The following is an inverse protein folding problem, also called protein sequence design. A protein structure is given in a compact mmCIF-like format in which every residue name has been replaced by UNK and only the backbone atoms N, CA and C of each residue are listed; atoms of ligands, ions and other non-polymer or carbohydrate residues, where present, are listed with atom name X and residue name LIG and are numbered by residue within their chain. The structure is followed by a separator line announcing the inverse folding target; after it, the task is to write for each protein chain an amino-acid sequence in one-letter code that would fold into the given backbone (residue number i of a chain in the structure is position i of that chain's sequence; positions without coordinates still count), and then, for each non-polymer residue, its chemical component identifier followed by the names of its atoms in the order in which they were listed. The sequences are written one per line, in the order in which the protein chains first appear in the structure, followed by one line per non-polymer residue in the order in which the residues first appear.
data_IF_727558927841
#
_entry.id   IF_727558927841
#
_cell.length_a   1.000
_cell.length_b   1.000
_cell.length_c   1.000
_cell.angle_alpha   90.00
_cell.angle_beta   90.00
_cell.angle_gamma   90.00
#
_symmetry.space_group_name_H-M   'P 1'
#
loop_
_entity.id
_entity.type
_entity.pdbx_description
1 polymer ?
#
# COMPACT_ATOMS: atom_id res chain seq x y z
N UNK A 1 0.36 -14.57 11.76
CA UNK A 1 -0.60 -13.95 12.18
C UNK A 1 -1.02 -13.63 13.18
N UNK A 2 -0.73 -14.60 14.90
CA UNK A 2 -0.56 -14.66 16.04
C UNK A 2 0.76 -13.62 16.62
N UNK A 3 1.85 -13.57 15.83
CA UNK A 3 2.94 -12.87 16.41
C UNK A 3 2.96 -11.58 15.71
N UNK A 4 2.94 -11.56 13.98
CA UNK A 4 3.25 -10.53 13.25
C UNK A 4 1.97 -9.40 13.36
N UNK A 5 1.00 -9.18 13.20
CA UNK A 5 -0.05 -8.41 13.42
C UNK A 5 -0.09 -7.60 14.59
N UNK A 6 0.09 -8.33 15.67
CA UNK A 6 0.41 -7.87 17.30
C UNK A 6 1.56 -6.57 17.13
N UNK A 7 2.52 -7.10 16.61
CA UNK A 7 3.94 -6.23 16.54
C UNK A 7 3.68 -5.23 15.31
N UNK A 8 2.94 -4.99 14.47
CA UNK A 8 2.76 -4.37 13.35
C UNK A 8 1.53 -3.18 14.03
N UNK A 9 0.58 -3.60 14.87
CA UNK A 9 -0.37 -2.72 15.25
C UNK A 9 0.41 -1.68 16.96
N UNK A 10 1.53 -2.47 16.86
CA UNK A 10 2.24 -1.79 18.05
C UNK A 10 3.01 -0.77 17.70
N UNK A 11 3.66 -1.55 16.76
CA UNK A 11 4.59 -0.51 15.88
C UNK A 11 4.35 1.02 14.92
N UNK A 12 2.73 0.53 14.30
CA UNK A 12 2.40 1.68 13.56
C UNK A 12 1.99 2.63 14.62
N UNK A 13 1.37 2.43 15.92
CA UNK A 13 0.83 3.15 16.90
C UNK A 13 1.94 4.13 17.31
N UNK A 14 3.43 3.61 17.56
CA UNK A 14 4.38 4.27 18.37
C UNK A 14 5.07 5.12 16.94
N UNK A 15 4.97 4.67 15.59
CA UNK A 15 6.02 5.19 14.84
C UNK A 15 4.80 6.37 13.92
N UNK A 16 3.58 6.37 14.40
CA UNK A 16 2.85 6.87 13.29
C UNK A 16 1.73 8.30 14.45
N UNK A 17 1.38 7.61 15.91
CA UNK A 17 0.79 8.44 16.27
C UNK A 17 -0.64 7.90 16.62
N UNK A 18 -0.93 7.13 15.83
CA UNK A 18 -2.39 6.62 15.19
C UNK A 18 -2.98 5.38 16.79
N UNK A 19 -4.09 6.43 17.27
CA UNK A 19 -4.71 5.74 18.34
C UNK A 19 -5.56 4.25 17.90
N UNK A 20 -5.46 3.68 16.72
CA UNK A 20 -6.58 2.62 16.32
C UNK A 20 -5.78 1.90 14.69
N UNK A 21 -5.63 0.81 15.16
CA UNK A 21 -5.39 0.18 13.52
C UNK A 21 -6.00 -1.53 13.51
N UNK A 22 -6.54 -1.44 12.37
CA UNK A 22 -7.49 -2.62 11.95
C UNK A 22 -6.41 -3.47 10.71
N UNK A 23 -5.86 -3.97 11.22
CA UNK A 23 -4.96 -5.11 10.19
C UNK A 23 -5.81 -5.96 9.15
N UNK A 24 -6.20 -5.61 7.73
CA UNK A 24 -7.01 -6.62 7.16
C UNK A 24 -6.50 -7.52 6.35
N UNK A 25 -5.31 -7.61 5.56
CA UNK A 25 -4.83 -7.99 5.00
C UNK A 25 -3.47 -8.04 5.12
N UNK A 26 -2.88 -9.13 4.08
CA UNK A 26 -1.36 -9.61 4.33
C UNK A 26 -0.97 -9.97 2.88
N UNK A 27 -0.32 -9.58 1.79
CA UNK A 27 0.61 -10.27 0.88
C UNK A 27 1.70 -10.59 0.76
N UNK A 28 1.65 -12.23 0.21
CA UNK A 28 3.58 -12.39 0.41
C UNK A 28 3.67 -12.04 -1.03
N UNK A 29 5.19 -10.97 -1.56
CA UNK A 29 5.24 -11.23 -2.95
C UNK A 29 6.53 -12.30 -3.22
N UNK A 30 6.23 -13.18 -3.89
CA UNK A 30 7.34 -13.86 -4.77
C UNK A 30 7.65 -14.01 -6.21
N UNK A 31 8.95 -13.41 -6.84
CA UNK A 31 9.13 -13.75 -7.85
C UNK A 31 9.23 -15.05 -8.78
N UNK A 32 10.15 -16.10 -7.59
CA UNK A 32 10.30 -17.25 -8.21
C UNK A 32 8.95 -17.84 -8.11
N UNK A 33 8.00 -18.50 -9.00
CA UNK A 33 7.16 -19.37 -9.24
C UNK A 33 6.78 -20.25 -8.84
N UNK A 34 8.00 -21.35 -8.59
CA UNK A 34 8.40 -22.25 -8.15
C UNK A 34 7.69 -22.48 -6.37
N UNK A 35 8.10 -20.93 -5.82
CA UNK A 35 8.27 -20.68 -4.43
C UNK A 35 6.67 -19.63 -4.28
N UNK A 36 5.93 -19.92 -5.65
CA UNK A 36 4.16 -19.36 -5.27
C UNK A 36 3.45 -20.05 -4.47
N UNK A 37 3.17 -20.77 -3.47
CA UNK A 37 2.47 -21.93 -2.64
C UNK A 37 1.12 -20.36 -2.16
N UNK A 38 -0.03 -21.28 -2.40
CA UNK A 38 -0.84 -20.59 -1.56
C UNK A 38 -1.50 -19.70 -2.32
N UNK A 39 -2.68 -19.02 -1.64
CA UNK A 39 -3.46 -17.48 -1.99
C UNK A 39 -2.92 -16.64 -1.38
N UNK A 40 -2.65 -16.24 -0.81
CA UNK A 40 -1.45 -14.56 -0.42
C UNK A 40 -0.76 -14.85 -0.87
N UNK A 41 -0.26 -15.30 -1.92
CA UNK A 41 1.71 -15.42 -2.64
C UNK A 41 1.06 -14.85 -4.17
N UNK A 42 1.72 -14.35 -4.79
CA UNK A 42 1.51 -12.96 -5.85
C UNK A 42 2.91 -12.66 -6.46
N UNK A 43 2.75 -12.36 -7.87
CA UNK A 43 3.81 -11.93 -8.22
C UNK A 43 3.84 -10.07 -7.47
N UNK A 44 5.37 -9.79 -8.25
CA UNK A 44 5.58 -8.61 -7.18
C UNK A 44 4.60 -7.53 -8.50
N UNK A 45 4.21 -6.63 -8.24
CA UNK A 45 3.64 -5.57 -9.17
C UNK A 45 4.69 -4.80 -9.98
N UNK A 46 4.90 -4.85 -11.45
CA UNK A 46 5.73 -4.15 -11.91
C UNK A 46 5.13 -2.42 -12.72
N UNK A 47 3.77 -2.34 -12.23
CA UNK A 47 2.94 -1.64 -12.94
C UNK A 47 2.80 -0.53 -12.18
N UNK A 48 3.21 0.30 -11.97
CA UNK A 48 3.33 2.05 -11.02
C UNK A 48 1.76 2.36 -10.95
N UNK A 49 1.56 2.12 -9.56
CA UNK A 49 0.02 2.77 -9.19
C UNK A 49 -0.15 3.25 -7.80
N UNK A 50 -1.53 3.16 -6.99
CA UNK A 50 -1.61 3.10 -5.76
C UNK A 50 -3.08 2.44 -5.58
N UNK A 51 -2.93 1.76 -4.78
CA UNK A 51 -4.42 0.68 -4.02
C UNK A 51 -5.54 1.28 -3.56
N UNK A 52 -5.46 2.45 -3.59
CA UNK A 52 -7.00 2.90 -3.52
C UNK A 52 -6.97 4.22 -4.16
N UNK A 53 -8.33 4.56 -4.33
CA UNK A 53 -9.26 6.21 -4.90
C UNK A 53 -9.88 6.71 -3.74
N UNK A 54 -10.21 7.81 -3.96
CA UNK A 54 -11.42 8.50 -3.55
C UNK A 54 -12.68 7.95 -3.19
N UNK A 55 -13.04 6.94 -4.13
CA UNK A 55 -13.89 5.76 -3.74
C UNK A 55 -13.44 4.33 -2.89
N UNK A 56 -12.47 4.17 -3.50
CA UNK A 56 -12.27 2.50 -3.24
C UNK A 56 -12.07 2.39 -1.75
N UNK A 57 -11.32 3.58 -0.99
CA UNK A 57 -10.61 3.83 0.08
C UNK A 57 -12.25 3.73 1.47
N UNK A 58 -12.93 4.69 1.16
CA UNK A 58 -13.82 4.71 2.29
C UNK A 58 -14.95 3.31 2.13
N UNK A 59 -15.06 2.98 0.43
CA UNK A 59 -15.63 1.73 0.42
C UNK A 59 -14.97 0.22 0.99
N UNK A 60 -13.62 0.32 0.78
CA UNK A 60 -12.91 -0.52 1.73
C UNK A 60 -13.11 -1.04 3.05
N UNK A 61 -12.98 -0.08 3.57
CA UNK A 61 -13.01 0.52 5.27
C UNK A 61 -14.60 -0.54 5.28
N UNK A 62 -15.52 -0.21 4.49
CA UNK A 62 -16.93 -0.65 4.97
C UNK A 62 -17.10 -2.30 4.32
N UNK A 63 -15.97 -2.52 3.50
CA UNK A 63 -15.73 -4.19 2.88
C UNK A 63 -15.15 -4.95 4.46
N UNK A 64 -14.47 -4.41 4.83
CA UNK A 64 -13.46 -5.12 5.64
C UNK A 64 -14.12 -4.91 7.38
N UNK A 65 -14.97 -3.69 7.91
CA UNK A 65 -15.20 -4.15 8.88
C UNK A 65 -16.89 -4.21 8.70
N UNK A 66 -17.58 -4.38 9.93
CA UNK A 66 -19.17 -4.11 10.66
C UNK A 66 -19.54 -3.04 10.47
N UNK A 67 -20.50 -3.14 10.12
CA UNK A 67 -21.47 -1.16 9.80
C UNK A 67 -20.93 -0.38 10.88
N UNK A 68 -21.34 -0.50 12.58
CA UNK A 68 -20.82 0.20 13.08
C UNK A 68 -19.37 1.06 13.38
N UNK A 69 -18.53 -0.03 13.10
CA UNK A 69 -16.96 -0.16 13.35
C UNK A 69 -16.73 0.92 11.97
N UNK A 70 -17.21 0.57 10.54
CA UNK A 70 -16.77 1.43 9.54
C UNK A 70 -17.33 2.79 9.60
N UNK A 71 -18.78 3.64 10.41
CA UNK A 71 -18.83 4.56 10.42
C UNK A 71 -18.53 5.01 11.83
N UNK A 72 -17.71 4.46 12.27
CA UNK A 72 -17.04 5.31 13.69
C UNK A 72 -15.53 5.86 13.00
N UNK A 73 -14.49 4.73 11.59
CA UNK A 73 -13.58 5.10 11.39
C UNK A 73 -13.91 6.35 10.26
N UNK A 74 -14.96 5.83 9.46
CA UNK A 74 -15.07 7.09 8.18
C UNK A 74 -15.59 8.24 9.00
N UNK A 75 -16.00 8.44 10.12
CA UNK A 75 -16.65 9.85 11.11
C UNK A 75 -15.18 10.71 11.39
N UNK A 76 -14.02 10.16 11.28
CA UNK A 76 -12.97 10.08 11.69
C UNK A 76 -11.69 10.32 10.27
N UNK A 77 -10.33 11.13 11.01
CA UNK A 77 -8.92 11.17 10.19
C UNK A 77 -8.93 9.27 9.83
N UNK A 78 -8.74 8.79 8.65
CA UNK A 78 -8.04 7.64 8.58
C UNK A 78 -7.51 7.24 7.11
N UNK A 79 -6.36 6.60 7.14
CA UNK A 79 -5.35 6.54 6.10
C UNK A 79 -5.35 4.90 6.44
N UNK A 80 -4.72 4.51 5.00
CA UNK A 80 -4.87 2.92 4.77
C UNK A 80 -3.51 2.80 4.28
N UNK A 81 -2.49 2.44 5.00
CA UNK A 81 -1.21 2.34 5.11
C UNK A 81 -0.50 0.72 4.50
N UNK A 82 0.01 0.35 3.63
CA UNK A 82 0.87 -0.64 3.39
C UNK A 82 2.29 -0.63 4.41
N UNK A 83 2.57 -2.22 4.86
CA UNK A 83 3.47 -1.85 5.46
C UNK A 83 4.56 -3.20 4.82
N UNK A 84 5.37 -2.39 4.20
CA UNK A 84 6.23 -3.47 3.45
C UNK A 84 7.76 -3.72 4.01
N UNK A 85 8.07 -4.79 3.83
CA UNK A 85 9.26 -4.97 4.03
C UNK A 85 9.83 -6.52 3.45
N UNK A 86 11.44 -6.75 2.91
CA UNK A 86 11.64 -8.03 2.87
C UNK A 86 11.37 -9.10 3.89
N UNK A 87 11.26 -10.09 3.48
CA UNK A 87 11.13 -11.43 4.34
C UNK A 87 12.82 -12.93 3.76
N UNK A 88 13.19 -12.52 4.94
CA UNK A 88 14.67 -13.52 5.30
C UNK A 88 15.57 -13.16 4.74
N UNK A 89 15.69 -12.43 3.86
CA UNK A 89 17.06 -12.06 2.87
C UNK A 89 16.58 -10.50 2.43
N UNK A 90 17.83 -9.61 2.27
CA UNK A 90 17.49 -8.06 1.46
C UNK A 90 16.71 -8.26 0.29
N UNK A 91 16.32 -7.09 0.17
CA UNK A 91 15.34 -6.84 -0.97
C UNK A 91 16.54 -6.30 -2.32
N UNK A 92 16.90 -6.69 -2.54
CA UNK A 92 17.79 -6.79 -4.19
C UNK A 92 17.31 -6.27 -5.58
N UNK A 93 16.64 -7.35 -6.16
CA UNK A 93 16.42 -7.65 -7.45
C UNK A 93 15.20 -6.74 -7.89
N UNK A 94 13.90 -6.58 -6.77
CA UNK A 94 12.87 -6.07 -6.90
C UNK A 94 12.63 -5.05 -6.07
N UNK A 95 13.12 -4.16 -5.38
CA UNK A 95 12.91 -3.40 -4.38
C UNK A 95 11.35 -2.39 -4.54
N UNK A 96 11.13 -1.96 -3.54
CA UNK A 96 9.98 -1.16 -3.40
C UNK A 96 10.58 0.22 -4.18
N UNK A 97 9.78 0.92 -5.54
CA UNK A 97 9.81 2.47 -5.85
C UNK A 97 8.80 2.78 -5.29
N UNK A 98 8.65 4.63 -4.80
CA UNK A 98 7.83 5.37 -4.88
C UNK A 98 8.24 6.67 -5.25
N UNK A 99 7.55 7.29 -5.48
CA UNK A 99 7.39 8.66 -6.04
C UNK A 99 7.57 9.72 -4.80
N UNK A 100 7.88 10.86 -4.86
CA UNK A 100 8.15 11.91 -4.25
C UNK A 100 6.21 12.85 -4.88
N UNK A 101 5.82 12.62 -3.24
CA UNK A 101 4.47 13.08 -3.68
C UNK A 101 4.05 14.40 -4.44
N UNK A 102 5.48 15.18 -4.38
CA UNK A 102 5.47 16.74 -4.65
C UNK A 102 5.49 16.55 -6.07
N UNK A 103 5.68 15.83 -6.68
CA UNK A 103 6.10 15.87 -8.31
C UNK A 103 5.34 14.97 -8.80
N UNK A 104 4.20 14.28 -8.58
CA UNK A 104 3.38 13.84 -9.11
C UNK A 104 1.63 14.49 -8.79
N UNK A 105 1.14 15.22 -9.78
CA UNK A 105 0.43 15.89 -10.34
C UNK A 105 -1.38 15.30 -10.21
N UNK A 106 -2.11 16.00 -9.29
CA UNK A 106 -3.53 14.93 -9.41
C UNK A 106 -4.18 14.58 -11.08
N UNK A 107 -3.58 14.76 -12.26
CA UNK A 107 -3.87 14.85 -13.52
C UNK A 107 -2.93 13.35 -14.10
N UNK A 108 -2.42 12.74 -13.08
CA UNK A 108 -1.56 11.69 -13.50
C UNK A 108 -1.61 10.35 -12.92
N UNK A 109 -2.73 11.03 -11.85
CA UNK A 109 -3.43 9.33 -11.53
C UNK A 109 -5.02 9.44 -12.41
N UNK A 110 -4.74 7.96 -12.52
CA UNK A 110 -5.78 7.75 -13.50
C UNK A 110 -6.78 6.65 -13.04
N UNK A 111 -7.54 6.56 -12.40
CA UNK A 111 -8.54 5.35 -11.54
C UNK A 111 -8.38 4.32 -12.70
N UNK A 112 -8.79 3.54 -12.35
CA UNK A 112 -9.00 2.10 -13.25
C UNK A 112 -9.65 0.59 -12.43
N UNK A 113 -10.69 0.31 -13.06
CA UNK A 113 -11.03 -0.50 -12.22
C UNK A 113 -10.49 -1.98 -11.91
N UNK A 114 -10.48 -2.65 -11.49
CA UNK A 114 -10.04 -3.80 -10.08
C UNK A 114 -11.36 -4.99 -10.24
N UNK A 115 -11.58 -5.68 -11.61
CA UNK A 115 -13.19 -6.59 -11.53
C UNK A 115 -12.60 -8.24 -11.26
N UNK A 116 -13.22 -8.72 -9.86
CA UNK A 116 -13.30 -9.96 -9.14
C UNK A 116 -14.34 -10.26 -9.49
N UNK A 117 -13.85 -12.06 -9.35
CA UNK A 117 -15.49 -12.82 -9.38
C UNK A 117 -16.55 -12.10 -8.53
N UNK A 118 -16.20 -11.70 -7.48
CA UNK A 118 -17.36 -11.53 -5.96
C UNK A 118 -16.99 -10.07 -5.75
N UNK A 119 -16.28 -9.02 -6.37
CA UNK A 119 -16.32 -8.17 -6.00
C UNK A 119 -15.89 -6.91 -7.39
N UNK A 120 -15.99 -5.47 -6.71
CA UNK A 120 -15.39 -4.81 -8.06
C UNK A 120 -14.54 -3.78 -6.80
N UNK A 121 -13.28 -3.49 -7.20
CA UNK A 121 -12.40 -2.58 -6.38
C UNK A 121 -11.79 -1.70 -7.50
N UNK A 122 -11.18 -0.82 -7.30
CA UNK A 122 -11.09 0.61 -8.21
C UNK A 122 -9.20 1.00 -7.36
N UNK A 123 -8.16 1.10 -8.27
CA UNK A 123 -6.72 1.59 -7.63
C UNK A 123 -6.31 2.62 -8.94
N UNK A 124 -5.38 3.90 -8.81
CA UNK A 124 -5.30 4.86 -9.52
C UNK A 124 -3.84 3.97 -9.76
N UNK A 125 -3.96 3.86 -11.44
CA UNK A 125 -3.03 4.21 -12.56
C UNK A 125 -1.91 5.57 -12.23
N UNK A 126 -0.72 5.45 -12.91
CA UNK A 126 -0.23 6.58 -12.61
C UNK A 126 0.56 6.39 -14.10
N UNK A 127 0.33 7.35 -14.96
CA UNK A 127 0.69 8.17 -15.77
C UNK A 127 1.69 8.64 -15.59
N UNK A 128 3.15 8.14 -16.99
CA UNK A 128 4.58 8.94 -16.78
C UNK A 128 4.19 10.49 -16.99
N UNK A 129 5.21 11.27 -16.32
CA UNK A 129 4.61 12.26 -16.92
C UNK A 129 6.00 13.25 -16.41
N UNK A 130 6.72 14.00 -17.54
CA UNK A 130 8.42 14.53 -16.94
C UNK A 130 8.41 15.49 -16.05
N UNK A 131 9.36 15.18 -15.12
CA UNK A 131 9.38 15.81 -13.72
C UNK A 131 9.15 14.45 -12.16
N UNK A 132 8.50 13.72 -13.06
CA UNK A 132 8.20 12.98 -11.42
C UNK A 132 9.82 12.25 -10.64
N UNK A 133 10.07 12.48 -9.88
CA UNK A 133 11.21 11.91 -8.88
C UNK A 133 10.60 10.94 -8.23
N UNK A 134 11.64 9.16 -8.80
CA UNK A 134 11.20 8.06 -7.88
C UNK A 134 12.35 7.81 -6.94
N UNK A 135 12.31 7.36 -5.77
CA UNK A 135 12.60 6.94 -5.06
C UNK A 135 13.23 5.55 -4.31
N UNK A 136 13.68 4.73 -4.16
CA UNK A 136 14.32 3.33 -3.55
C UNK A 136 15.00 3.07 -2.50
N UNK A 137 15.23 2.37 -1.56
CA UNK A 137 15.87 2.02 -0.47
C UNK A 137 16.73 0.69 -1.28
N UNK A 138 18.06 0.99 -1.61
CA UNK A 138 19.17 -0.33 -1.53
C UNK A 138 19.05 -1.27 -1.04
N UNK A 139 18.94 -2.43 -1.16
CA UNK A 139 19.86 -3.59 -0.41
C UNK A 139 18.72 -3.48 1.08
N UNK A 140 17.62 -2.97 1.10
CA UNK A 140 16.69 -3.47 2.12
C UNK A 140 16.65 -4.11 2.94
N UNK A 141 16.99 -4.40 4.17
CA UNK A 141 17.22 -5.37 5.19
C UNK A 141 15.76 -6.25 5.63
N UNK A 142 16.06 -7.19 6.43
CA UNK A 142 14.20 -7.52 7.13
C UNK A 142 13.96 -6.75 8.16
N UNK A 143 14.45 -6.54 8.74
CA UNK A 143 14.19 -5.85 10.00
C UNK A 143 14.14 -4.33 9.66
N UNK A 144 14.17 -3.55 8.44
CA UNK A 144 13.77 -2.62 7.80
C UNK A 144 12.18 -2.28 7.26
N UNK A 145 11.46 -1.68 7.10
CA UNK A 145 9.73 -1.39 6.90
C UNK A 145 10.16 0.04 6.41
N UNK A 146 9.30 0.08 4.94
CA UNK A 146 8.36 1.30 4.31
C UNK A 146 6.56 1.37 4.60
N UNK A 147 6.66 2.67 5.00
CA UNK A 147 5.70 2.77 5.08
C UNK A 147 4.65 3.45 3.93
N UNK A 148 4.10 2.75 3.35
CA UNK A 148 2.98 3.31 1.83
C UNK A 148 1.78 3.41 2.21
N UNK A 149 1.51 4.99 2.15
CA UNK A 149 0.59 5.79 2.66
C UNK A 149 -0.26 5.60 1.36
N UNK A 150 -1.48 4.42 1.00
CA UNK A 150 -2.20 4.56 0.13
C UNK A 150 -3.03 5.27 -0.15
N UNK A 151 -4.05 6.10 1.09
CA UNK A 151 -5.03 6.54 1.17
C UNK A 151 -4.99 7.60 2.68
N UNK A 152 -5.30 8.94 2.45
CA UNK A 152 -5.38 9.14 3.48
C UNK A 152 -7.24 10.11 3.14
N UNK A 153 -8.32 10.21 4.24
CA UNK A 153 -9.21 11.34 3.93
C UNK A 153 -9.11 12.67 4.26
N UNK A 154 -7.86 12.88 5.16
CA UNK A 154 -7.82 14.47 5.19
C UNK A 154 -6.82 15.27 3.63
N UNK A 155 -7.74 16.15 3.06
CA UNK A 155 -7.49 17.21 1.97
C UNK A 155 -6.33 17.94 2.00
N UNK A 156 -5.80 17.93 3.17
CA UNK A 156 -4.50 19.14 3.92
C UNK A 156 -3.61 18.46 3.74
N UNK A 157 -3.09 17.07 3.90
CA UNK A 157 -1.72 16.55 4.15
C UNK A 157 -0.95 16.39 2.98
N UNK A 158 0.18 16.49 2.83
CA UNK A 158 0.94 16.56 1.50
C UNK A 158 0.86 15.63 0.39
N UNK A 159 0.92 14.32 1.14
CA UNK A 159 1.07 12.89 0.30
C UNK A 159 -0.70 12.36 0.98
N UNK A 160 -1.68 12.43 0.03
CA UNK A 160 -2.88 11.62 0.18
C UNK A 160 -2.55 9.78 -0.46
N UNK A 161 -1.60 10.46 -1.37
CA UNK A 161 -1.80 8.84 -2.06
C UNK A 161 -0.32 8.63 -2.40
N UNK A 162 0.69 7.35 -2.12
CA UNK A 162 2.29 7.23 -2.79
C UNK A 162 1.58 5.97 -4.08
N UNK A 163 2.09 6.75 -4.88
CA UNK A 163 2.76 6.39 -6.37
C UNK A 163 3.98 4.54 -6.08
N UNK A 164 3.47 3.89 -6.40
CA UNK A 164 4.20 3.35 -5.82
C UNK A 164 4.80 1.76 -6.79
N UNK A 165 5.34 0.83 -6.81
CA UNK A 165 5.32 -0.08 -7.61
C UNK A 165 6.92 -1.15 -7.44
N UNK A 166 7.12 -1.91 -8.29
CA UNK A 166 8.89 -2.23 -8.57
C UNK A 166 9.41 -2.15 -9.70
N UNK A 167 10.68 -2.71 -9.74
CA UNK A 167 11.67 -2.23 -10.91
C UNK A 167 12.25 -3.32 -10.92
N UNK A 168 13.23 -4.08 -11.70
CA UNK A 168 14.31 -4.72 -11.84
C UNK A 168 15.67 -3.78 -11.42
N UNK A 169 16.18 -4.15 -10.57
CA UNK A 169 17.08 -3.22 -10.50
C UNK A 169 18.40 -4.50 -11.20
N UNK A 170 19.38 -4.07 -11.74
CA UNK A 170 20.10 -4.18 -12.69
C UNK A 170 21.69 -4.94 -11.83
#
# INVERSE_FOLDING_TARGET
TGIYYPEIDAFLKSATGVTSVHIFDHTIRVQDEGKRTGKQVRLPVATIHNDYTEWSGPKRVRDVMSEAEAERYLSHRFAMVNVWRSIGVSAERLPVVMADARTIRPDDFVASDLVYQDRKGEIFQVRHSMGQEWFYFPDMQPDEVVLLKCFDNATDCPARYTAHGTFENP
#
